data_IF_075130913878
#
_entry.id   IF_075130913878
#
_cell.length_a   1.000
_cell.length_b   1.000
_cell.length_c   1.000
_cell.angle_alpha   90.00
_cell.angle_beta   90.00
_cell.angle_gamma   90.00
#
_symmetry.space_group_name_H-M   'P 1'
#
loop_
_entity.id
_entity.type
_entity.pdbx_description
1 polymer ?
#
# COMPACT_ATOMS: atom_id res chain seq x y z
N UNK A 1 -14.84 18.20 -7.02
CA UNK A 1 -16.41 18.27 -7.03
C UNK A 1 -16.98 16.80 -6.82
N UNK A 2 -17.37 16.41 -5.75
CA UNK A 2 -17.76 15.14 -5.33
C UNK A 2 -19.13 15.03 -6.11
N UNK A 3 -19.95 16.37 -6.26
CA UNK A 3 -21.57 16.65 -6.44
C UNK A 3 -21.19 16.27 -8.14
N UNK A 4 -22.06 15.52 -8.98
CA UNK A 4 -22.36 16.18 -10.48
C UNK A 4 -23.29 16.44 -10.12
N UNK A 5 -22.94 17.72 -10.69
CA UNK A 5 -24.40 18.68 -11.00
C UNK A 5 -24.61 18.56 -12.59
N UNK A 6 -25.42 17.97 -13.10
CA UNK A 6 -25.54 17.28 -14.36
C UNK A 6 -26.44 19.02 -15.19
N UNK A 7 -25.80 19.15 -16.27
CA UNK A 7 -25.60 19.86 -17.54
C UNK A 7 -25.79 19.05 -18.54
N UNK A 8 -26.59 18.89 -19.42
CA UNK A 8 -26.62 18.82 -20.51
C UNK A 8 -26.03 19.72 -21.93
N UNK A 9 -25.54 19.64 -21.92
CA UNK A 9 -25.11 21.05 -22.96
C UNK A 9 -24.76 20.40 -24.02
N UNK A 10 -26.19 21.37 -25.14
CA UNK A 10 -26.30 20.58 -26.26
C UNK A 10 -25.51 22.20 -27.12
N UNK A 11 -25.02 21.57 -28.60
CA UNK A 11 -24.37 22.32 -29.58
C UNK A 11 -25.22 22.18 -30.35
N UNK A 12 -26.00 23.12 -31.16
CA UNK A 12 -26.86 23.63 -32.50
C UNK A 12 -25.61 24.25 -33.41
N UNK A 13 -25.66 23.28 -34.73
CA UNK A 13 -24.83 24.30 -35.54
C UNK A 13 -25.32 25.50 -35.95
N UNK A 14 -26.44 26.11 -34.94
CA UNK A 14 -26.49 27.51 -35.20
C UNK A 14 -27.04 27.88 -33.58
N UNK A 15 -26.47 28.54 -33.24
CA UNK A 15 -26.34 29.36 -32.08
C UNK A 15 -27.80 29.40 -30.70
N UNK A 16 -27.40 28.42 -29.66
CA UNK A 16 -27.27 28.39 -28.38
C UNK A 16 -27.09 27.36 -27.95
N UNK A 17 -26.38 27.60 -26.80
CA UNK A 17 -25.98 26.63 -25.59
C UNK A 17 -27.09 26.24 -24.85
N UNK A 18 -27.53 25.23 -25.09
CA UNK A 18 -28.86 24.85 -24.38
C UNK A 18 -28.67 23.96 -23.24
N UNK A 19 -28.39 24.37 -21.85
CA UNK A 19 -27.83 24.15 -20.66
C UNK A 19 -29.35 23.20 -19.80
N UNK A 20 -29.28 21.78 -20.02
CA UNK A 20 -30.41 21.24 -18.86
C UNK A 20 -30.38 21.12 -17.32
N UNK A 21 -30.91 21.76 -16.90
CA UNK A 21 -30.48 21.59 -15.48
C UNK A 21 -30.51 20.43 -14.87
N UNK A 22 -29.95 20.20 -13.90
CA UNK A 22 -29.94 18.11 -12.84
C UNK A 22 -31.54 18.04 -12.90
N UNK A 23 -32.50 19.05 -12.06
CA UNK A 23 -33.89 18.85 -11.37
C UNK A 23 -34.88 18.72 -12.46
N UNK A 24 -34.30 18.82 -14.18
CA UNK A 24 -35.37 18.72 -14.86
C UNK A 24 -35.10 17.43 -16.04
N UNK A 25 -33.82 16.52 -15.50
CA UNK A 25 -33.90 15.43 -15.70
C UNK A 25 -34.78 14.44 -14.83
N UNK A 26 -35.81 13.73 -15.51
CA UNK A 26 -36.73 13.12 -14.78
C UNK A 26 -36.52 11.13 -15.46
N UNK A 27 -35.54 10.58 -15.66
CA UNK A 27 -35.01 9.45 -15.62
C UNK A 27 -34.06 8.90 -15.89
N UNK A 28 -33.63 7.91 -15.02
CA UNK A 28 -32.25 7.38 -15.18
C UNK A 28 -32.52 5.56 -16.02
N UNK A 29 -31.49 5.73 -17.10
CA UNK A 29 -31.98 4.39 -18.21
C UNK A 29 -31.15 3.71 -17.91
N UNK A 30 -31.04 2.48 -18.14
CA UNK A 30 -30.03 1.39 -18.36
C UNK A 30 -30.45 0.74 -19.31
N UNK A 31 -29.16 0.49 -20.43
CA UNK A 31 -29.84 -0.56 -21.41
C UNK A 31 -29.01 -1.98 -21.46
N UNK A 32 -29.35 -2.47 -22.13
CA UNK A 32 -29.12 -4.63 -21.43
C UNK A 32 -27.78 -4.48 -21.34
N UNK A 33 -26.91 -3.78 -22.51
CA UNK A 33 -25.25 -3.89 -22.18
C UNK A 33 -24.82 -3.01 -20.79
N UNK A 34 -25.54 -2.70 -20.47
CA UNK A 34 -25.12 -1.87 -19.09
C UNK A 34 -25.00 -0.39 -19.12
N UNK A 35 -24.94 0.26 -20.40
CA UNK A 35 -24.65 1.54 -20.53
C UNK A 35 -25.91 2.07 -20.06
N UNK A 36 -25.31 3.29 -18.77
CA UNK A 36 -26.46 4.47 -18.10
C UNK A 36 -26.60 5.47 -19.00
N UNK A 37 -27.67 5.94 -18.94
CA UNK A 37 -27.97 7.39 -19.59
C UNK A 37 -28.92 8.27 -19.09
N UNK A 38 -28.95 9.57 -18.83
CA UNK A 38 -29.75 10.19 -18.08
C UNK A 38 -31.04 11.03 -19.25
N UNK A 39 -32.28 10.99 -18.43
CA UNK A 39 -33.45 11.27 -19.63
C UNK A 39 -34.06 12.65 -19.26
N UNK A 40 -34.30 13.70 -20.08
CA UNK A 40 -35.00 15.40 -19.98
C UNK A 40 -36.05 14.78 -21.04
N UNK A 41 -37.36 14.72 -20.49
CA UNK A 41 -38.61 14.58 -21.34
C UNK A 41 -38.96 15.86 -22.01
N UNK A 42 -39.19 16.34 -23.35
CA UNK A 42 -39.33 17.12 -23.65
C UNK A 42 -41.24 17.18 -23.60
N UNK A 43 -41.53 18.74 -24.22
CA UNK A 43 -43.18 19.09 -24.07
C UNK A 43 -43.34 18.25 -25.20
N UNK A 44 -43.15 17.74 -26.50
CA UNK A 44 -43.60 16.69 -27.76
C UNK A 44 -43.49 15.13 -27.22
N UNK A 45 -42.88 14.72 -26.03
CA UNK A 45 -42.56 13.83 -25.40
C UNK A 45 -41.85 12.86 -26.48
N UNK A 46 -40.59 13.44 -27.01
CA UNK A 46 -39.55 12.43 -26.87
C UNK A 46 -38.62 12.97 -26.05
N UNK A 47 -37.63 12.19 -25.99
CA UNK A 47 -36.49 11.72 -24.33
C UNK A 47 -35.43 12.05 -25.23
N UNK A 48 -34.92 13.59 -24.45
CA UNK A 48 -33.26 13.77 -24.88
C UNK A 48 -31.93 13.30 -23.89
N UNK A 49 -31.60 12.15 -23.96
CA UNK A 49 -30.60 11.64 -23.45
C UNK A 49 -29.19 12.08 -22.92
N UNK A 50 -28.64 11.87 -22.10
CA UNK A 50 -26.86 11.65 -21.86
C UNK A 50 -26.65 10.37 -21.79
N UNK A 51 -24.90 10.30 -21.69
CA UNK A 51 -24.24 9.52 -21.73
C UNK A 51 -23.23 9.89 -20.56
N UNK A 52 -22.89 9.28 -19.26
CA UNK A 52 -21.87 9.62 -18.58
C UNK A 52 -20.64 9.08 -18.72
N UNK A 53 -19.42 9.47 -19.11
CA UNK A 53 -18.26 8.54 -18.36
C UNK A 53 -17.47 9.34 -17.83
N UNK A 54 -16.71 8.31 -16.80
CA UNK A 54 -15.44 9.28 -16.28
C UNK A 54 -14.55 8.83 -17.25
N UNK A 55 -13.06 10.18 -17.66
CA UNK A 55 -12.48 10.22 -17.45
C UNK A 55 -11.44 11.33 -17.33
N UNK A 56 -9.85 10.79 -16.99
CA UNK A 56 -8.80 11.54 -16.39
C UNK A 56 -9.65 12.37 -15.26
N UNK A 57 -9.89 11.50 -14.61
CA UNK A 57 -10.39 12.74 -12.88
C UNK A 57 -11.70 13.34 -13.41
N UNK A 58 -12.68 13.99 -14.79
CA UNK A 58 -13.54 14.60 -15.17
C UNK A 58 -14.58 13.53 -15.71
N UNK A 59 -15.72 14.27 -15.47
CA UNK A 59 -16.99 13.42 -15.96
C UNK A 59 -17.36 14.20 -17.29
N UNK A 60 -16.72 13.43 -18.63
CA UNK A 60 -17.47 13.62 -19.18
C UNK A 60 -19.04 13.26 -20.43
N UNK A 61 -19.56 14.50 -20.77
CA UNK A 61 -20.92 13.68 -21.48
C UNK A 61 -20.38 12.74 -22.97
N UNK A 62 -20.39 11.52 -22.68
CA UNK A 62 -19.65 10.93 -24.41
C UNK A 62 -20.99 11.40 -25.07
N UNK A 63 -21.83 11.60 -25.52
CA UNK A 63 -22.73 11.89 -26.50
C UNK A 63 -24.15 12.55 -25.99
N UNK A 64 -24.97 13.30 -26.85
CA UNK A 64 -26.11 13.44 -26.67
C UNK A 64 -26.80 12.92 -27.89
N UNK A 65 -28.46 12.47 -28.00
CA UNK A 65 -29.49 11.88 -28.93
C UNK A 65 -30.50 12.22 -28.59
N UNK A 66 -31.09 12.57 -29.65
CA UNK A 66 -32.93 12.44 -29.36
C UNK A 66 -32.79 11.59 -29.29
N UNK A 67 -33.53 10.43 -28.61
CA UNK A 67 -33.88 9.03 -28.45
C UNK A 67 -35.28 9.12 -28.81
N UNK A 68 -36.01 8.10 -29.68
CA UNK A 68 -37.34 7.58 -29.58
C UNK A 68 -37.65 7.12 -28.20
N UNK A 69 -38.62 7.66 -27.52
CA UNK A 69 -39.14 7.20 -26.48
C UNK A 69 -40.01 5.53 -26.69
N UNK A 70 -40.17 5.32 -27.38
CA UNK A 70 -40.53 4.10 -27.61
C UNK A 70 -39.81 3.03 -27.53
N UNK A 71 -38.79 3.23 -28.88
CA UNK A 71 -37.85 2.32 -28.91
C UNK A 71 -36.64 1.90 -27.77
N UNK A 72 -36.77 3.35 -26.57
CA UNK A 72 -36.08 3.05 -25.18
C UNK A 72 -36.91 2.64 -24.82
N UNK A 73 -38.04 2.47 -24.35
CA UNK A 73 -39.05 2.12 -23.68
C UNK A 73 -39.14 0.70 -23.44
N UNK A 74 -38.91 -0.18 -24.88
CA UNK A 74 -38.91 -1.28 -24.90
C UNK A 74 -37.30 -1.86 -24.68
N UNK A 75 -36.17 -1.53 -24.50
CA UNK A 75 -35.12 -2.06 -24.43
C UNK A 75 -34.59 -1.56 -23.38
N UNK A 76 -34.64 -0.23 -22.52
CA UNK A 76 -34.08 -0.16 -21.17
C UNK A 76 -35.03 -0.33 -19.94
N UNK A 77 -33.93 -0.46 -19.32
CA UNK A 77 -34.96 -0.17 -17.42
C UNK A 77 -34.93 1.32 -17.37
N UNK A 78 -36.06 2.11 -16.51
CA UNK A 78 -36.31 3.42 -16.48
C UNK A 78 -36.40 3.37 -14.96
N UNK A 79 -35.96 4.80 -14.47
CA UNK A 79 -36.49 5.05 -13.12
C UNK A 79 -36.58 6.00 -12.84
N UNK A 80 -37.92 6.40 -12.74
CA UNK A 80 -37.87 8.29 -12.55
C UNK A 80 -37.36 8.74 -11.33
N UNK A 81 -36.58 10.03 -11.57
CA UNK A 81 -36.07 10.86 -10.37
C UNK A 81 -37.04 11.09 -9.24
N UNK A 82 -38.22 11.37 -9.91
CA UNK A 82 -39.23 11.37 -8.65
C UNK A 82 -39.25 10.47 -7.28
N UNK A 83 -38.81 9.17 -7.86
CA UNK A 83 -39.10 8.42 -6.87
C UNK A 83 -37.89 8.01 -5.78
N UNK A 84 -37.11 8.81 -6.21
CA UNK A 84 -35.64 9.17 -5.39
C UNK A 84 -36.05 9.88 -4.03
N UNK A 85 -35.87 9.42 -2.80
CA UNK A 85 -35.99 9.88 -1.35
C UNK A 85 -34.62 11.01 -1.35
N UNK A 86 -34.72 12.08 -0.53
CA UNK A 86 -33.91 12.89 0.00
C UNK A 86 -32.85 11.96 0.55
N UNK A 87 -31.21 12.34 -0.04
CA UNK A 87 -30.52 11.48 0.63
C UNK A 87 -28.94 12.44 0.34
N UNK A 88 -28.02 12.27 1.92
CA UNK A 88 -26.39 12.58 1.54
C UNK A 88 -25.69 11.43 1.34
N UNK A 89 -24.71 11.32 1.13
CA UNK A 89 -23.58 10.17 1.35
C UNK A 89 -23.48 9.79 2.69
N UNK A 90 -23.45 10.85 3.57
CA UNK A 90 -23.24 10.71 5.25
C UNK A 90 -24.04 9.65 5.72
N UNK A 91 -25.54 9.72 5.09
CA UNK A 91 -26.53 8.60 5.28
C UNK A 91 -26.37 7.20 5.35
N UNK A 92 -25.25 6.61 4.60
CA UNK A 92 -24.49 5.59 4.45
C UNK A 92 -23.44 5.35 4.66
N UNK A 93 -22.76 5.91 5.06
CA UNK A 93 -21.17 6.04 5.46
C UNK A 93 -20.86 5.55 6.87
N UNK A 94 -20.49 4.72 7.36
CA UNK A 94 -20.43 4.10 8.55
C UNK A 94 -21.25 2.59 8.02
N UNK A 95 -22.16 2.23 7.51
CA UNK A 95 -23.34 1.33 7.15
C UNK A 95 -22.58 0.21 6.35
N UNK A 96 -22.88 -0.98 6.65
CA UNK A 96 -22.66 -2.10 5.81
C UNK A 96 -24.28 -2.55 5.17
N UNK A 97 -24.13 -2.88 4.10
CA UNK A 97 -25.34 -3.20 3.23
C UNK A 97 -24.78 -5.01 2.38
N UNK A 98 -26.02 -5.32 2.69
CA UNK A 98 -25.97 -6.51 1.73
C UNK A 98 -27.30 -7.28 1.22
N UNK A 99 -26.93 -7.91 -0.13
CA UNK A 99 -28.52 -8.42 -0.78
C UNK A 99 -27.99 -9.55 -1.18
N UNK A 100 -29.19 -10.36 -1.58
CA UNK A 100 -28.67 -12.29 -1.58
C UNK A 100 -29.88 -12.12 -3.06
N UNK A 101 -29.15 -12.44 -3.99
CA UNK A 101 -29.95 -13.07 -5.08
C UNK A 101 -29.73 -13.82 -6.46
N UNK A 102 -30.36 -14.73 -6.55
CA UNK A 102 -29.70 -16.23 -7.43
C UNK A 102 -28.69 -16.55 -7.65
N UNK A 103 -28.51 -17.13 -5.59
CA UNK A 103 -27.02 -17.42 -5.42
C UNK A 103 -25.58 -16.45 -5.28
N UNK A 104 -26.14 -15.00 -5.74
CA UNK A 104 -25.35 -14.57 -5.36
C UNK A 104 -25.46 -13.41 -4.23
N UNK A 105 -24.48 -13.04 -3.44
CA UNK A 105 -24.72 -12.50 -2.26
C UNK A 105 -23.22 -11.30 -2.62
N UNK A 106 -24.02 -9.65 -2.60
CA UNK A 106 -23.29 -9.07 -2.40
C UNK A 106 -22.75 -7.90 -1.17
N UNK A 107 -21.95 -7.34 -0.80
CA UNK A 107 -21.67 -7.00 0.48
C UNK A 107 -21.21 -5.58 -0.01
N UNK A 108 -21.56 -4.79 0.45
CA UNK A 108 -21.32 -2.93 0.47
C UNK A 108 -20.82 -2.22 1.85
N UNK A 109 -19.91 -1.93 1.85
CA UNK A 109 -19.40 -1.24 3.54
C UNK A 109 -19.13 0.43 3.00
N UNK A 110 -19.74 1.03 3.14
CA UNK A 110 -19.67 2.73 3.20
C UNK A 110 -18.34 3.12 4.24
N UNK A 111 -17.37 3.09 3.60
CA UNK A 111 -15.97 3.04 4.85
C UNK A 111 -16.25 4.43 5.15
N UNK A 112 -15.59 5.48 4.16
CA UNK A 112 -15.84 6.69 4.32
C UNK A 112 -16.20 7.39 2.88
N UNK A 113 -16.25 8.86 3.34
CA UNK A 113 -17.05 9.35 1.41
C UNK A 113 -16.22 9.24 0.24
N UNK A 114 -14.98 8.68 0.26
CA UNK A 114 -14.02 8.08 -0.69
C UNK A 114 -13.86 6.94 -0.82
N UNK A 115 -14.60 6.22 -0.04
CA UNK A 115 -14.44 4.53 -0.24
C UNK A 115 -15.69 3.83 -0.19
N UNK A 116 -15.86 2.89 -0.80
CA UNK A 116 -16.70 1.65 -0.24
C UNK A 116 -16.24 0.69 -0.96
N UNK A 117 -15.90 -0.71 -0.22
CA UNK A 117 -15.47 -2.16 -0.17
C UNK A 117 -16.80 -2.37 -0.46
N UNK A 118 -16.79 -3.58 -1.62
CA UNK A 118 -17.32 -4.32 -2.61
C UNK A 118 -16.79 -5.64 -2.03
N UNK A 119 -17.42 -6.57 -1.62
CA UNK A 119 -16.91 -8.08 -1.98
C UNK A 119 -18.34 -8.71 -2.05
N UNK A 120 -17.65 -9.78 -3.20
CA UNK A 120 -18.87 -10.68 -3.36
C UNK A 120 -18.61 -12.09 -2.56
N UNK A 121 -19.19 -12.52 -1.99
CA UNK A 121 -19.14 -14.22 -1.53
C UNK A 121 -19.39 -15.18 -2.00
N UNK A 122 -19.61 -14.64 -3.06
CA UNK A 122 -19.25 -16.47 -4.12
C UNK A 122 -17.99 -16.60 -5.25
N UNK A 123 -16.77 -15.51 -4.71
CA UNK A 123 -15.86 -15.23 -5.72
C UNK A 123 -14.72 -14.88 -4.66
N UNK A 124 -14.98 -14.61 -3.62
CA UNK A 124 -14.04 -14.17 -2.93
C UNK A 124 -13.57 -12.26 -3.47
N UNK A 125 -14.40 -12.14 -3.93
CA UNK A 125 -13.11 -10.93 -4.84
C UNK A 125 -13.55 -9.30 -4.34
N UNK A 126 -12.53 -8.58 -4.16
CA UNK A 126 -13.00 -7.25 -2.97
C UNK A 126 -12.32 -6.58 -4.11
N UNK A 127 -13.23 -5.62 -3.54
CA UNK A 127 -13.14 -4.13 -4.78
C UNK A 127 -13.05 -3.08 -4.19
N UNK A 128 -12.36 -2.00 -4.38
CA UNK A 128 -12.43 -0.76 -3.56
C UNK A 128 -12.74 0.27 -4.96
N UNK A 129 -14.20 1.47 -4.24
CA UNK A 129 -15.00 2.02 -5.14
C UNK A 129 -14.96 3.52 -4.88
N UNK A 130 -15.07 4.84 -5.73
CA UNK A 130 -15.03 5.86 -4.82
C UNK A 130 -16.57 6.30 -5.06
N UNK A 131 -17.58 6.18 -4.28
CA UNK A 131 -18.86 6.66 -4.25
C UNK A 131 -19.41 8.47 -5.49
N UNK A 132 -19.43 8.41 -5.57
CA UNK A 132 -20.23 9.72 -6.53
C UNK A 132 -21.85 10.01 -6.46
N UNK A 133 -21.43 11.32 -6.24
CA UNK A 133 -23.24 11.92 -5.92
C UNK A 133 -23.78 12.47 -7.21
N UNK A 134 -24.85 12.31 -7.61
CA UNK A 134 -25.66 12.11 -8.95
C UNK A 134 -26.78 12.84 -8.59
N UNK A 135 -26.64 14.26 -8.79
CA UNK A 135 -27.79 15.17 -7.55
C UNK A 135 -28.61 16.17 -8.70
N UNK A 136 -29.75 15.62 -8.58
CA UNK A 136 -31.22 16.23 -9.54
C UNK A 136 -32.36 16.60 -9.01
N UNK A 137 -31.72 17.29 -7.88
CA UNK A 137 -31.93 18.80 -7.28
C UNK A 137 -33.09 18.46 -6.14
N UNK A 138 -33.61 19.32 -5.19
CA UNK A 138 -34.17 18.86 -4.11
C UNK A 138 -33.55 17.74 -3.18
N UNK A 139 -32.40 17.77 -3.49
CA UNK A 139 -31.59 16.72 -2.14
C UNK A 139 -31.67 15.37 -2.73
N UNK A 140 -32.35 14.96 -3.72
CA UNK A 140 -32.66 13.72 -4.83
C UNK A 140 -31.73 13.61 -5.45
N UNK A 141 -30.78 12.12 -4.49
CA UNK A 141 -29.53 12.02 -5.02
C UNK A 141 -29.76 10.17 -5.28
N UNK A 142 -28.69 10.00 -6.39
CA UNK A 142 -28.21 8.42 -6.39
C UNK A 142 -26.54 8.60 -6.32
N UNK A 143 -26.36 7.08 -6.16
CA UNK A 143 -24.80 7.34 -6.19
C UNK A 143 -24.08 6.31 -6.78
N UNK A 144 -23.32 6.43 -7.80
CA UNK A 144 -22.64 5.70 -8.74
C UNK A 144 -20.84 5.24 -7.83
N UNK A 145 -21.13 4.03 -8.03
CA UNK A 145 -19.36 3.32 -7.73
C UNK A 145 -18.92 3.43 -8.72
N UNK A 146 -17.85 3.89 -8.25
CA UNK A 146 -16.58 4.31 -9.63
C UNK A 146 -15.11 3.91 -9.16
N UNK A 147 -14.35 3.68 -10.34
CA UNK A 147 -13.14 3.61 -9.97
C UNK A 147 -12.40 3.39 -11.43
N UNK A 148 -11.46 4.50 -11.30
CA UNK A 148 -10.85 5.19 -12.75
C UNK A 148 -12.31 5.57 -13.72
N UNK A 149 -12.01 4.59 -14.89
CA UNK A 149 -12.71 4.73 -15.98
C UNK A 149 -14.12 4.19 -16.15
N UNK A 150 -14.01 3.02 -15.28
CA UNK A 150 -15.38 2.52 -15.00
C UNK A 150 -16.31 2.67 -13.96
N UNK A 151 -17.78 2.36 -14.22
CA UNK A 151 -18.93 2.66 -13.36
C UNK A 151 -18.92 0.64 -13.06
N UNK A 152 -19.32 0.95 -12.15
CA UNK A 152 -19.68 -0.73 -11.56
C UNK A 152 -20.92 -0.47 -10.99
N UNK A 153 -21.15 -0.35 -10.39
CA UNK A 153 -22.46 -0.24 -9.63
C UNK A 153 -23.63 1.55 -9.70
N UNK A 154 -25.13 1.38 -9.25
CA UNK A 154 -25.55 2.59 -9.05
C UNK A 154 -26.48 2.36 -8.01
N UNK A 155 -26.41 3.04 -6.95
CA UNK A 155 -27.15 3.08 -5.90
C UNK A 155 -28.35 3.84 -5.94
N UNK A 156 -29.73 3.41 -5.95
CA UNK A 156 -30.76 4.26 -6.26
C UNK A 156 -31.59 4.08 -4.86
N UNK A 157 -31.21 5.35 -4.11
CA UNK A 157 -32.45 4.99 -2.84
C UNK A 157 -33.66 5.98 -3.11
N UNK A 158 -34.72 4.86 -2.85
CA UNK A 158 -36.17 5.30 -2.55
C UNK A 158 -36.71 5.63 -1.09
N UNK A 159 -38.00 5.93 -1.16
CA UNK A 159 -38.94 5.66 -0.09
C UNK A 159 -38.78 4.58 0.94
N UNK A 160 -39.07 3.46 0.42
CA UNK A 160 -39.52 2.17 0.41
C UNK A 160 -38.02 1.26 0.73
N UNK A 161 -37.21 1.68 -0.08
CA UNK A 161 -35.91 0.23 -0.32
C UNK A 161 -34.63 1.30 -0.81
N UNK A 162 -33.38 0.51 -0.71
CA UNK A 162 -32.29 0.78 -1.17
C UNK A 162 -31.94 0.15 -2.53
N UNK A 163 -31.89 0.11 -3.72
CA UNK A 163 -31.81 -0.14 -4.57
C UNK A 163 -30.44 -0.37 -5.64
N UNK A 164 -29.60 -1.54 -5.46
CA UNK A 164 -28.17 -1.26 -6.71
C UNK A 164 -28.45 -2.10 -7.57
N UNK A 165 -28.18 -1.78 -8.71
CA UNK A 165 -27.85 -1.60 -9.67
C UNK A 165 -26.32 -2.08 -10.26
N UNK A 166 -26.56 -3.43 -10.33
CA UNK A 166 -24.71 -3.67 -11.14
C UNK A 166 -24.87 -2.80 -12.15
N UNK A 167 -23.65 -2.36 -13.02
CA UNK A 167 -23.88 -1.61 -14.01
C UNK A 167 -22.52 -2.02 -14.61
N UNK A 168 -21.80 -3.07 -14.53
CA UNK A 168 -20.09 -3.49 -14.85
C UNK A 168 -20.00 -3.42 -16.29
N UNK A 169 -19.42 -3.22 -16.94
CA UNK A 169 -19.25 -3.64 -18.64
C UNK A 169 -19.27 -4.53 -18.73
N UNK A 170 -18.19 -5.39 -17.81
CA UNK A 170 -17.30 -6.68 -18.07
C UNK A 170 -18.00 -7.80 -18.34
N UNK A 171 -19.79 -8.03 -18.16
CA UNK A 171 -20.02 -9.44 -18.32
C UNK A 171 -21.74 -8.41 -19.30
N UNK A 172 -21.04 -8.65 -20.90
CA UNK A 172 -21.69 -7.99 -22.08
C UNK A 172 -23.11 -8.97 -22.07
N UNK A 173 -24.07 -9.77 -21.19
CA UNK A 173 -24.65 -10.54 -21.56
C UNK A 173 -25.68 -10.87 -20.25
N UNK A 174 -26.05 -9.78 -19.26
CA UNK A 174 -26.84 -9.95 -18.26
C UNK A 174 -27.79 -8.86 -18.30
N UNK A 175 -29.12 -8.49 -18.10
CA UNK A 175 -30.20 -7.57 -17.25
C UNK A 175 -29.24 -6.88 -15.98
N UNK A 176 -29.74 -5.38 -16.15
CA UNK A 176 -29.39 -5.47 -15.01
C UNK A 176 -29.75 -5.62 -13.52
N UNK A 177 -28.71 -6.15 -12.84
CA UNK A 177 -29.69 -6.61 -11.39
C UNK A 177 -29.79 -5.83 -10.70
N UNK A 178 -31.55 -5.86 -10.45
CA UNK A 178 -31.70 -4.91 -8.80
C UNK A 178 -31.33 -6.23 -7.93
N UNK A 179 -30.43 -5.05 -6.24
CA UNK A 179 -30.40 -5.72 -5.14
C UNK A 179 -31.19 -5.10 -4.21
N UNK A 180 -31.79 -5.64 -3.07
CA UNK A 180 -32.22 -4.95 -2.29
C UNK A 180 -31.86 -4.89 -1.13
N UNK A 181 -31.18 -3.82 -0.80
CA UNK A 181 -29.78 -3.69 -0.08
C UNK A 181 -30.67 -3.60 1.19
N UNK A 182 -30.24 -4.76 2.84
CA UNK A 182 -31.04 -4.63 3.55
C UNK A 182 -29.10 -3.74 4.62
N UNK A 183 -29.56 -3.39 5.37
CA UNK A 183 -29.03 -2.36 6.25
C UNK A 183 -28.49 -3.63 7.29
N UNK A 184 -27.18 -3.73 7.57
CA UNK A 184 -26.94 -5.30 8.50
C UNK A 184 -26.69 -4.31 10.02
N UNK A 185 -26.91 -5.55 10.96
CA UNK A 185 -26.56 -4.68 12.27
C UNK A 185 -24.94 -4.36 12.16
N UNK A 186 -24.40 -3.51 13.01
CA UNK A 186 -22.85 -3.24 12.97
C UNK A 186 -22.48 -4.67 12.81
N UNK A 187 -21.62 -4.81 11.87
CA UNK A 187 -20.43 -5.53 12.38
C UNK A 187 -19.59 -5.18 13.23
N UNK A 188 -19.30 -6.42 14.08
CA UNK A 188 -18.38 -6.16 15.72
C UNK A 188 -17.07 -6.08 15.03
N UNK A 189 -16.33 -6.11 14.18
CA UNK A 189 -14.98 -5.55 13.62
C UNK A 189 -14.97 -4.62 12.66
N UNK A 190 -13.48 -3.43 12.98
CA UNK A 190 -13.13 -2.29 12.91
C UNK A 190 -13.27 -3.05 11.23
N UNK A 191 -13.39 -2.30 10.22
CA UNK A 191 -13.00 -2.35 8.60
C UNK A 191 -11.42 -1.91 8.65
N UNK A 192 -10.40 -2.93 9.15
CA UNK A 192 -9.66 -3.34 8.75
C UNK A 192 -8.76 -4.36 8.20
N UNK A 193 -8.97 -4.42 6.67
CA UNK A 193 -8.07 -5.65 6.04
C UNK A 193 -6.53 -5.44 5.51
N UNK A 194 -6.30 -6.60 5.85
CA UNK A 194 -4.70 -6.72 5.12
C UNK A 194 -4.54 -6.11 3.80
N UNK A 195 -5.55 -5.71 2.91
CA UNK A 195 -5.50 -5.59 1.27
C UNK A 195 -5.28 -4.55 1.06
N UNK A 196 -4.53 -3.36 1.61
CA UNK A 196 -4.41 -2.13 1.52
C UNK A 196 -3.75 -1.55 0.51
N UNK A 197 -3.01 -2.87 -0.22
CA UNK A 197 -2.26 -2.52 -1.68
C UNK A 197 -3.33 -2.25 -2.49
N UNK A 198 -4.55 -2.57 -2.43
CA UNK A 198 -5.24 -2.21 -3.94
C UNK A 198 -5.73 -0.87 -4.04
N UNK A 199 -5.97 -0.31 -2.47
CA UNK A 199 -6.37 0.92 -2.17
C UNK A 199 -5.73 1.91 -2.94
N UNK A 200 -4.02 1.79 -2.82
CA UNK A 200 -2.85 2.84 -3.04
C UNK A 200 -3.67 3.73 -4.19
N UNK A 201 -4.00 2.66 -5.17
CA UNK A 201 -4.34 2.78 -6.75
C UNK A 201 -5.36 4.23 -7.12
N UNK A 202 -5.85 4.38 -5.40
CA UNK A 202 -7.23 5.45 -6.04
C UNK A 202 -6.81 6.35 -5.77
N UNK A 203 -5.40 6.92 -4.95
CA UNK A 203 -4.92 7.80 -4.65
C UNK A 203 -3.74 8.59 -5.66
N UNK A 204 -3.99 9.58 -5.87
CA UNK A 204 -2.44 10.28 -6.38
C UNK A 204 -2.16 11.61 -5.23
N UNK A 205 -0.48 12.03 -5.59
CA UNK A 205 -0.29 12.79 -4.90
C UNK A 205 -0.25 14.42 -5.76
N UNK A 206 -1.18 15.37 -5.78
CA UNK A 206 -1.09 16.69 -6.43
C UNK A 206 -0.59 17.82 -5.46
N UNK A 207 0.52 18.58 -5.85
CA UNK A 207 1.24 19.63 -5.79
C UNK A 207 0.19 20.97 -5.59
N UNK A 208 0.21 21.93 -4.77
CA UNK A 208 -0.79 22.74 -4.72
C UNK A 208 0.11 23.74 -3.88
N UNK A 209 0.65 24.78 -4.59
CA UNK A 209 1.53 25.89 -3.81
C UNK A 209 2.90 25.39 -3.95
N UNK A 210 3.13 25.51 -2.67
CA UNK A 210 4.48 24.63 -2.34
C UNK A 210 4.22 23.26 -1.31
N UNK A 211 3.18 23.17 -1.36
CA UNK A 211 2.37 22.09 -0.62
C UNK A 211 1.86 21.04 -1.66
N UNK A 212 1.87 19.60 -0.66
CA UNK A 212 0.90 18.60 -1.60
C UNK A 212 -0.19 18.37 -0.80
N UNK A 213 -1.59 17.80 -1.32
CA UNK A 213 -2.53 17.30 -1.14
C UNK A 213 -2.89 15.62 -1.68
N UNK A 214 -3.58 14.85 -0.68
CA UNK A 214 -3.87 13.40 -0.87
C UNK A 214 -5.41 13.86 -1.77
N UNK A 215 -5.41 13.18 -3.15
CA UNK A 215 -6.70 13.48 -4.03
C UNK A 215 -6.71 11.74 -4.41
N UNK A 216 -8.28 11.79 -4.88
CA UNK A 216 -8.99 10.80 -5.59
C UNK A 216 -8.87 10.16 -6.69
N UNK A 217 -9.40 9.52 -7.25
CA UNK A 217 -9.30 8.86 -8.81
C UNK A 217 -10.48 10.22 -9.20
N UNK A 218 -10.89 10.86 -8.45
CA UNK A 218 -11.72 11.98 -9.32
C UNK A 218 -11.02 13.69 -9.18
N UNK A 219 -9.97 13.57 -8.52
CA UNK A 219 -9.30 15.23 -8.25
C UNK A 219 -9.85 15.73 -6.81
N UNK A 220 -10.56 14.61 -5.94
CA UNK A 220 -10.83 15.52 -4.51
C UNK A 220 -9.95 15.21 -3.48
N UNK A 221 -9.83 16.25 -2.82
CA UNK A 221 -8.76 16.16 -1.02
C UNK A 221 -9.38 15.29 -0.56
N UNK A 222 -8.37 14.32 -0.08
CA UNK A 222 -8.77 13.14 0.98
C UNK A 222 -8.77 13.48 2.10
N UNK A 223 -7.44 14.26 2.09
CA UNK A 223 -7.69 14.68 3.80
C UNK A 223 -7.56 15.72 4.13
N UNK A 224 -7.49 16.39 5.32
CA UNK A 224 -8.04 17.29 6.13
C UNK A 224 -7.48 18.79 5.60
N UNK A 225 -5.79 18.81 5.00
CA UNK A 225 -4.93 19.98 4.40
C UNK A 225 -4.25 19.59 3.71
N UNK A 226 -3.40 20.89 3.12
CA UNK A 226 -2.76 20.65 2.40
C UNK A 226 -0.91 20.63 3.22
N UNK A 227 0.19 19.70 2.66
CA UNK A 227 1.00 18.81 3.64
C UNK A 227 2.26 19.76 3.16
N UNK A 228 3.38 19.50 3.96
CA UNK A 228 4.97 20.22 3.29
C UNK A 228 5.46 18.74 2.51
N UNK A 229 4.87 17.79 3.05
CA UNK A 229 5.66 16.53 2.30
C UNK A 229 4.32 15.41 2.63
N UNK A 230 3.98 14.22 1.62
CA UNK A 230 3.26 13.05 2.25
C UNK A 230 4.25 11.97 1.49
N UNK A 231 3.60 10.58 2.18
CA UNK A 231 3.95 9.54 2.10
C UNK A 231 3.26 8.64 2.02
N UNK A 232 3.03 7.32 1.37
CA UNK A 232 1.85 7.14 1.33
C UNK A 232 2.23 5.15 0.84
N UNK A 233 2.03 4.30 1.31
CA UNK A 233 1.90 2.71 0.77
C UNK A 233 0.40 1.75 0.51
N UNK A 234 0.72 1.20 0.52
CA UNK A 234 -1.34 0.35 0.35
C UNK A 234 -1.39 0.22 1.58
N UNK A 235 -1.14 0.55 2.77
CA UNK A 235 -1.56 0.29 4.43
C UNK A 235 -1.52 1.72 4.71
N UNK A 236 -0.63 2.52 4.80
CA UNK A 236 -0.61 3.94 5.37
C UNK A 236 -0.25 5.23 4.69
N UNK A 237 -0.82 6.56 5.50
CA UNK A 237 -0.27 7.71 5.27
C UNK A 237 0.21 8.17 6.20
N UNK A 238 1.68 9.21 5.69
CA UNK A 238 2.61 10.13 6.49
C UNK A 238 2.33 11.62 5.83
N UNK A 239 1.47 12.14 6.76
CA UNK A 239 1.32 13.74 6.12
C UNK A 239 1.73 14.56 7.20
N UNK A 240 3.53 15.25 6.61
CA UNK A 240 4.00 16.00 7.48
C UNK A 240 3.71 17.87 7.11
N UNK A 241 3.81 18.60 8.10
CA UNK A 241 2.77 19.37 8.81
C UNK A 241 3.98 20.64 9.07
N UNK A 242 4.79 21.19 8.92
CA UNK A 242 5.93 21.70 9.41
C UNK A 242 6.52 20.82 10.42
N UNK A 243 6.47 20.77 12.04
CA UNK A 243 7.00 19.82 12.92
C UNK A 243 5.94 18.79 13.24
N UNK A 244 4.64 18.92 12.81
CA UNK A 244 4.19 17.82 13.42
C UNK A 244 3.81 16.83 12.25
N UNK A 245 3.68 15.52 12.53
CA UNK A 245 3.50 14.63 11.73
C UNK A 245 1.50 13.55 11.90
N UNK A 246 0.95 13.81 10.85
CA UNK A 246 0.05 13.30 10.80
C UNK A 246 -0.16 11.76 10.04
N UNK A 247 -0.65 10.69 10.82
CA UNK A 247 -0.68 9.31 10.70
C UNK A 247 -1.86 8.98 10.34
N UNK A 248 -2.29 8.35 8.78
CA UNK A 248 -3.71 7.80 8.74
C UNK A 248 -3.46 6.22 8.33
N UNK A 249 -4.38 5.65 8.47
CA UNK A 249 -4.41 4.13 7.51
C UNK A 249 -4.90 4.61 6.34
N UNK A 250 -4.73 3.57 5.28
CA UNK A 250 -5.44 3.55 3.79
C UNK A 250 -6.97 3.81 3.38
N UNK A 251 -7.95 3.24 4.77
CA UNK A 251 -8.95 3.76 5.10
C UNK A 251 -9.30 5.36 5.40
N UNK A 252 -8.32 6.10 5.14
CA UNK A 252 -8.24 7.90 5.83
C UNK A 252 -8.55 7.81 6.81
N UNK A 253 -8.41 7.01 7.98
CA UNK A 253 -8.72 7.33 9.25
C UNK A 253 -7.31 7.40 10.18
N UNK A 254 -7.67 8.89 11.17
CA UNK A 254 -6.48 9.67 11.70
C UNK A 254 -5.79 8.03 12.41
N UNK A 255 -4.91 7.74 12.67
CA UNK A 255 -3.97 6.89 13.87
C UNK A 255 -3.51 8.18 14.98
N UNK A 256 -3.34 7.61 15.96
CA UNK A 256 -3.03 8.95 17.26
C UNK A 256 -1.47 8.04 17.78
N UNK A 257 -0.57 8.98 17.87
CA UNK A 257 0.44 7.92 18.51
C UNK A 257 0.76 9.53 19.46
N UNK A 258 0.38 9.60 20.70
CA UNK A 258 0.04 10.96 22.00
C UNK A 258 1.80 11.52 21.70
N UNK A 259 2.62 10.59 21.91
CA UNK A 259 4.30 10.82 21.99
C UNK A 259 5.29 10.39 21.09
N UNK A 260 4.78 10.35 19.57
CA UNK A 260 5.47 9.93 18.90
C UNK A 260 6.99 10.61 18.65
N UNK A 261 8.00 9.97 18.48
CA UNK A 261 9.26 10.15 18.92
C UNK A 261 9.86 10.12 17.30
N UNK A 262 9.65 8.92 16.84
CA UNK A 262 9.80 8.61 15.44
C UNK A 262 8.95 7.32 14.66
N UNK A 263 9.13 7.46 13.61
CA UNK A 263 7.75 6.19 12.74
C UNK A 263 8.84 6.53 11.71
N UNK A 264 8.43 5.01 11.05
CA UNK A 264 9.10 4.23 9.79
C UNK A 264 8.08 3.23 8.93
N UNK A 265 7.87 3.82 7.39
CA UNK A 265 6.78 3.09 7.24
C UNK A 265 7.25 1.60 6.55
N UNK A 266 6.51 0.69 7.00
CA UNK A 266 7.32 -0.82 6.52
C UNK A 266 6.13 -1.06 5.56
N UNK A 267 6.07 -2.58 4.42
CA UNK A 267 5.21 -2.78 3.69
C UNK A 267 3.92 -2.68 4.10
N UNK A 268 3.81 -3.96 5.28
CA UNK A 268 2.09 -4.04 6.36
C UNK A 268 2.01 -3.20 7.51
N UNK A 269 2.77 -2.86 7.93
CA UNK A 269 3.20 -2.33 9.36
C UNK A 269 4.04 -0.61 9.74
N UNK A 270 3.55 -0.54 10.64
CA UNK A 270 4.18 0.84 10.81
C UNK A 270 5.43 0.61 11.87
N UNK A 271 6.56 0.92 11.90
CA UNK A 271 7.43 1.24 12.85
C UNK A 271 7.34 1.86 13.77
N UNK A 272 7.19 2.13 15.15
CA UNK A 272 6.90 3.51 16.01
C UNK A 272 7.45 3.32 16.90
N UNK A 273 8.52 4.47 17.83
CA UNK A 273 9.09 4.73 18.76
C UNK A 273 8.46 5.77 19.39
N UNK A 274 7.90 5.55 20.36
CA UNK A 274 7.32 6.82 21.46
C UNK A 274 7.71 6.39 23.01
N UNK A 275 6.99 6.85 23.92
CA UNK A 275 7.54 6.64 25.19
C UNK A 275 7.03 5.16 25.49
N UNK A 276 6.37 4.62 25.18
CA UNK A 276 6.13 3.08 25.58
C UNK A 276 7.55 2.06 24.90
N UNK A 277 7.98 2.42 23.79
CA UNK A 277 9.24 1.48 23.50
C UNK A 277 8.99 2.15 21.65
N UNK A 278 9.80 0.55 21.26
CA UNK A 278 9.56 0.42 19.59
C UNK A 278 9.01 -0.69 19.24
N UNK A 279 7.71 -0.39 18.23
CA UNK A 279 7.32 -1.17 18.39
C UNK A 279 6.39 -1.53 16.70
N UNK A 280 5.77 -2.00 16.14
CA UNK A 280 5.06 -1.98 14.98
C UNK A 280 3.74 -2.70 15.00
N UNK A 281 2.80 -1.50 14.32
CA UNK A 281 1.43 -1.74 14.02
C UNK A 281 0.94 -2.15 13.20
N UNK A 282 0.17 -2.55 12.45
CA UNK A 282 -0.74 -2.88 11.39
C UNK A 282 -1.96 -1.80 11.29
N UNK A 283 -2.42 -2.00 10.04
CA UNK A 283 -3.50 -0.86 9.29
C UNK A 283 -4.55 -0.44 10.45
N UNK A 284 -5.13 -1.30 11.59
CA UNK A 284 -5.56 -1.65 12.55
C UNK A 284 -5.05 -0.42 13.76
N UNK A 285 -4.40 -0.33 13.69
CA UNK A 285 -3.33 -0.23 15.24
C UNK A 285 -3.03 -1.34 16.22
N UNK A 286 -3.18 -2.45 15.75
CA UNK A 286 -2.99 -3.27 16.58
C UNK A 286 -1.51 -3.85 16.81
N UNK A 287 -0.53 -3.54 18.10
CA UNK A 287 0.44 -4.39 17.83
C UNK A 287 0.68 -5.71 16.82
N UNK A 288 2.10 -6.04 16.43
CA UNK A 288 2.82 -6.66 15.32
C UNK A 288 4.06 -6.97 15.84
N UNK A 289 4.36 -8.63 16.08
CA UNK A 289 5.53 -9.17 16.48
C UNK A 289 6.47 -8.45 14.78
N UNK A 290 6.20 -8.54 13.98
CA UNK A 290 7.09 -8.18 12.67
C UNK A 290 6.77 -7.64 11.61
N UNK A 291 7.20 -6.75 10.95
CA UNK A 291 6.65 -6.78 9.56
C UNK A 291 6.62 -7.75 8.91
N UNK A 292 5.15 -8.11 7.42
CA UNK A 292 5.61 -8.99 6.25
C UNK A 292 6.81 -8.11 6.12
N UNK A 293 7.60 -9.28 5.08
CA UNK A 293 8.97 -8.95 4.01
C UNK A 293 8.76 -9.06 3.26
N UNK A 294 8.69 -8.09 2.19
CA UNK A 294 8.00 -8.30 0.61
C UNK A 294 9.16 -9.70 -0.07
N UNK A 295 8.70 -10.59 -0.30
CA UNK A 295 9.14 -11.90 -0.95
C UNK A 295 9.12 -11.01 -2.63
N UNK A 296 10.23 -10.15 -3.55
CA UNK A 296 9.70 -10.26 -4.70
C UNK A 296 10.16 -11.95 -5.47
N UNK A 297 9.08 -12.38 -5.44
CA UNK A 297 8.48 -13.11 -6.71
C UNK A 297 8.29 -12.64 -7.84
N UNK A 298 9.67 -12.66 -8.35
CA UNK A 298 9.83 -12.75 -9.74
C UNK A 298 9.11 -12.39 -10.63
N UNK A 299 9.07 -10.74 -11.16
CA UNK A 299 8.71 -10.56 -12.59
C UNK A 299 9.21 -9.59 -13.96
N UNK A 300 10.54 -9.33 -13.22
CA UNK A 300 11.54 -9.51 -14.71
C UNK A 300 12.62 -10.34 -14.42
N UNK A 301 13.29 -10.62 -15.34
CA UNK A 301 14.33 -11.59 -15.45
C UNK A 301 15.58 -11.10 -15.52
N UNK A 302 15.62 -11.31 -14.15
CA UNK A 302 17.03 -11.41 -13.17
C UNK A 302 17.14 -12.55 -13.40
N UNK A 303 18.05 -13.46 -13.52
CA UNK A 303 18.64 -14.89 -13.04
C UNK A 303 19.00 -14.59 -11.19
N UNK A 304 18.33 -15.18 -10.86
CA UNK A 304 18.51 -15.16 -9.56
C UNK A 304 19.45 -16.80 -9.27
N UNK A 305 20.66 -16.78 -8.83
CA UNK A 305 21.67 -17.74 -8.68
C UNK A 305 21.45 -18.26 -7.30
N UNK A 306 21.32 -19.19 -7.06
CA UNK A 306 21.44 -19.74 -6.05
C UNK A 306 22.88 -20.61 -6.20
N UNK A 307 23.82 -19.73 -4.42
CA UNK A 307 24.42 -19.57 -4.30
C UNK A 307 25.63 -20.12 -2.70
N UNK A 308 26.31 -21.15 -2.56
CA UNK A 308 27.06 -21.71 -2.18
C UNK A 308 28.28 -21.66 -1.95
N UNK A 309 28.78 -21.16 -0.33
CA UNK A 309 30.08 -20.85 -0.41
C UNK A 309 30.52 -21.35 0.91
N UNK A 310 31.80 -21.81 1.38
CA UNK A 310 32.67 -22.68 2.29
C UNK A 310 33.94 -22.31 2.36
N UNK A 311 34.16 -21.73 3.70
CA UNK A 311 35.76 -21.92 4.02
C UNK A 311 36.09 -22.87 4.55
N UNK A 312 37.38 -23.24 4.45
CA UNK A 312 38.22 -24.07 4.64
C UNK A 312 39.57 -23.41 5.06
N UNK A 313 40.36 -24.04 6.21
CA UNK A 313 41.33 -23.52 6.70
C UNK A 313 42.91 -24.10 6.49
N UNK A 314 42.58 -25.28 5.89
CA UNK A 314 43.51 -26.56 5.94
C UNK A 314 43.76 -26.96 4.44
N UNK A 315 45.23 -26.99 4.13
CA UNK A 315 46.42 -26.72 4.01
C UNK A 315 46.99 -24.72 4.16
N UNK A 316 45.51 -24.71 3.51
CA UNK A 316 46.23 -22.90 3.35
C UNK A 316 44.60 -21.58 3.47
N UNK A 317 44.00 -21.23 4.33
CA UNK A 317 43.12 -20.73 4.07
C UNK A 317 42.07 -20.46 2.57
N UNK A 318 41.12 -20.60 2.68
CA UNK A 318 40.34 -20.60 1.48
C UNK A 318 38.98 -20.31 1.34
N UNK A 319 38.18 -19.31 0.77
CA UNK A 319 36.77 -19.20 0.72
C UNK A 319 36.35 -20.12 -0.95
N UNK A 320 35.52 -20.71 -0.66
CA UNK A 320 35.27 -21.91 -2.37
C UNK A 320 33.81 -21.81 -2.62
N UNK A 321 33.58 -21.58 -3.69
CA UNK A 321 32.29 -21.77 -4.19
C UNK A 321 32.01 -23.34 -4.44
N UNK A 322 30.73 -23.64 -3.91
CA UNK A 322 30.21 -25.10 -3.86
C UNK A 322 29.28 -25.14 -5.41
N UNK A 323 29.25 -26.34 -5.90
CA UNK A 323 28.80 -26.71 -6.98
C UNK A 323 27.13 -26.79 -6.76
N UNK A 324 26.50 -25.90 -7.44
CA UNK A 324 24.72 -26.14 -7.63
C UNK A 324 24.19 -27.41 -7.52
N UNK A 325 24.88 -28.31 -8.16
CA UNK A 325 24.31 -30.12 -8.82
C UNK A 325 24.37 -30.74 -7.86
N UNK A 326 25.89 -30.58 -7.21
CA UNK A 326 26.65 -31.40 -6.41
C UNK A 326 27.25 -30.54 -5.13
N UNK A 327 26.85 -30.89 -3.98
CA UNK A 327 27.26 -29.70 -2.52
C UNK A 327 28.46 -30.51 -2.56
N UNK A 328 29.49 -31.64 -2.70
CA UNK A 328 30.15 -31.96 -2.39
C UNK A 328 31.77 -31.66 -3.36
N UNK A 329 31.22 -30.81 -4.37
CA UNK A 329 32.45 -30.00 -4.99
C UNK A 329 32.47 -28.67 -5.03
N UNK A 330 34.08 -28.24 -4.55
CA UNK A 330 34.01 -26.82 -4.57
C UNK A 330 34.55 -26.63 -6.14
N UNK A 331 34.01 -26.05 -6.75
CA UNK A 331 34.01 -25.17 -8.48
C UNK A 331 35.23 -24.12 -8.34
N UNK A 332 35.54 -23.18 -7.14
CA UNK A 332 36.61 -22.28 -7.70
C UNK A 332 37.03 -21.71 -5.91
N UNK A 333 37.83 -21.91 -5.91
CA UNK A 333 38.93 -21.98 -4.47
C UNK A 333 39.33 -20.04 -4.89
N UNK A 334 39.57 -19.41 -4.00
CA UNK A 334 39.70 -17.86 -3.77
C UNK A 334 40.36 -18.29 -2.08
N UNK A 335 42.06 -18.45 -2.47
CA UNK A 335 42.97 -18.39 -1.27
C UNK A 335 43.10 -16.98 -0.53
N UNK A 336 42.95 -16.98 0.70
CA UNK A 336 43.37 -15.90 1.87
C UNK A 336 44.72 -15.58 2.33
N UNK A 337 45.40 -15.09 1.44
CA UNK A 337 47.23 -15.39 1.25
C UNK A 337 47.83 -14.44 2.53
N UNK A 338 47.09 -13.98 3.13
CA UNK A 338 46.97 -13.19 4.37
C UNK A 338 46.83 -13.50 5.55
N UNK A 339 46.27 -14.41 5.68
CA UNK A 339 45.85 -15.48 6.51
C UNK A 339 46.87 -16.89 6.55
N UNK A 340 46.65 -17.42 7.98
CA UNK A 340 47.09 -18.56 8.16
C UNK A 340 46.08 -19.79 8.66
N UNK A 341 46.55 -21.23 8.33
CA UNK A 341 45.93 -21.89 8.85
C UNK A 341 45.35 -22.37 10.33
N UNK A 342 46.31 -21.38 11.02
CA UNK A 342 45.85 -21.45 13.02
C UNK A 342 44.95 -20.33 13.30
N UNK A 343 44.67 -19.52 12.54
CA UNK A 343 43.50 -18.31 12.84
C UNK A 343 42.00 -19.20 12.04
N UNK A 344 41.36 -18.78 13.10
CA UNK A 344 39.64 -19.28 12.93
C UNK A 344 38.88 -17.93 12.23
N UNK A 345 38.95 -18.79 11.04
CA UNK A 345 38.22 -17.85 10.05
C UNK A 345 36.35 -18.34 9.78
N UNK A 346 35.40 -17.18 9.87
CA UNK A 346 34.49 -17.46 9.61
C UNK A 346 33.07 -16.27 8.99
N UNK A 347 32.27 -16.52 8.20
CA UNK A 347 31.31 -15.03 7.96
C UNK A 347 30.93 -14.62 9.05
N UNK A 348 30.60 -13.17 9.07
CA UNK A 348 30.60 -12.40 10.15
C UNK A 348 28.94 -12.52 11.63
N UNK A 349 28.30 -13.93 10.67
CA UNK A 349 27.51 -14.25 11.79
C UNK A 349 28.26 -15.38 12.37
N UNK A 350 29.36 -15.54 12.29
CA UNK A 350 30.29 -16.52 12.62
C UNK A 350 30.09 -18.17 11.95
N UNK A 351 29.36 -18.43 11.14
CA UNK A 351 29.12 -19.55 10.12
C UNK A 351 30.57 -19.82 9.51
N UNK A 352 30.85 -21.57 9.11
CA UNK A 352 31.66 -21.89 7.81
C UNK A 352 30.69 -21.80 6.60
N UNK A 353 30.02 -21.91 6.43
CA UNK A 353 29.22 -22.32 5.47
C UNK A 353 28.23 -21.21 5.13
N UNK A 354 27.89 -20.69 3.73
CA UNK A 354 27.00 -19.63 3.42
C UNK A 354 26.08 -20.66 2.38
N UNK A 355 24.95 -19.98 2.38
CA UNK A 355 24.06 -19.91 1.06
C UNK A 355 22.81 -18.87 0.69
N UNK A 356 22.63 -18.80 -0.47
CA UNK A 356 21.57 -17.58 -0.64
C UNK A 356 21.13 -17.59 -2.33
N UNK A 357 20.62 -16.38 -2.47
CA UNK A 357 20.14 -15.76 -3.60
C UNK A 357 20.68 -14.61 -3.86
N UNK A 358 21.32 -14.51 -4.97
CA UNK A 358 22.25 -12.95 -5.43
C UNK A 358 21.85 -12.66 -7.12
N UNK A 359 21.53 -11.28 -7.05
CA UNK A 359 20.96 -10.54 -8.27
C UNK A 359 22.67 -10.08 -8.63
N UNK A 360 22.89 -10.48 -9.63
CA UNK A 360 24.27 -9.68 -10.43
C UNK A 360 25.60 -10.80 -9.69
N UNK A 361 25.83 -11.53 -9.22
CA UNK A 361 27.20 -12.02 -8.78
C UNK A 361 27.63 -11.25 -7.80
N UNK A 362 27.48 -10.02 -7.51
CA UNK A 362 27.61 -9.45 -6.56
C UNK A 362 26.97 -9.99 -5.05
N UNK A 363 27.92 -10.19 -4.05
CA UNK A 363 27.49 -11.08 -3.05
C UNK A 363 27.53 -10.02 -1.63
N UNK A 364 26.20 -10.54 -1.10
CA UNK A 364 25.83 -9.73 -0.03
C UNK A 364 27.17 -9.71 1.13
N UNK A 365 28.31 -10.62 0.91
CA UNK A 365 28.88 -10.68 2.32
C UNK A 365 30.28 -9.94 2.24
N UNK A 366 31.06 -9.75 1.79
CA UNK A 366 32.47 -9.02 1.98
C UNK A 366 33.18 -9.43 2.90
N UNK A 367 32.73 -9.46 4.05
CA UNK A 367 33.58 -9.16 5.37
C UNK A 367 33.00 -10.75 5.97
N UNK A 368 34.88 -10.74 6.41
CA UNK A 368 35.11 -12.53 7.46
C UNK A 368 35.33 -11.79 8.66
N UNK A 369 34.86 -12.55 9.28
CA UNK A 369 35.36 -12.43 10.97
C UNK A 369 36.35 -13.20 11.00
N UNK A 370 37.94 -12.74 11.75
CA UNK A 370 39.18 -13.36 11.87
C UNK A 370 39.20 -13.90 13.83
N UNK A 371 39.77 -14.53 14.07
CA UNK A 371 40.23 -14.77 15.65
C UNK A 371 41.19 -15.20 15.94
N UNK A 372 42.30 -14.97 16.33
CA UNK A 372 43.60 -14.64 17.21
C UNK A 372 43.53 -14.69 18.16
N UNK A 373 43.50 -16.60 19.06
CA UNK A 373 43.74 -16.56 20.45
C UNK A 373 42.25 -16.36 20.90
N UNK A 374 42.01 -15.08 21.38
CA UNK A 374 40.49 -14.86 21.99
C UNK A 374 39.90 -13.93 21.83
N UNK A 375 40.93 -12.91 20.54
CA UNK A 375 40.53 -11.27 19.99
C UNK A 375 39.80 -11.87 18.46
N UNK A 376 39.09 -11.17 18.39
CA UNK A 376 38.20 -10.95 16.70
C UNK A 376 38.63 -9.59 15.90
N UNK A 377 38.92 -9.79 15.15
CA UNK A 377 38.93 -8.74 13.80
C UNK A 377 38.20 -8.94 12.68
N UNK A 378 37.88 -7.63 11.74
CA UNK A 378 36.54 -8.08 10.82
C UNK A 378 37.51 -7.52 9.38
N UNK A 379 37.40 -8.26 8.29
CA UNK A 379 38.14 -8.01 7.24
C UNK A 379 37.56 -8.44 6.02
N UNK A 380 37.68 -7.70 4.69
CA UNK A 380 37.03 -7.41 3.74
C UNK A 380 37.90 -8.22 2.91
N UNK A 381 37.08 -9.22 1.59
CA UNK A 381 37.21 -9.70 0.70
C UNK A 381 36.41 -9.71 -0.48
N UNK A 382 37.19 -8.82 -1.83
CA UNK A 382 36.73 -8.98 -3.01
C UNK A 382 36.68 -10.39 -3.79
N UNK A 383 36.39 -11.71 -3.40
CA UNK A 383 36.45 -12.63 -4.12
C UNK A 383 36.18 -12.87 -5.27
N UNK A 384 35.49 -12.09 -6.32
CA UNK A 384 34.60 -12.14 -7.20
C UNK A 384 36.27 -11.57 -8.35
N UNK A 385 37.32 -11.02 -7.75
CA UNK A 385 37.82 -10.13 -8.44
C UNK A 385 39.63 -11.07 -8.80
N UNK A 386 39.74 -11.99 -7.98
CA UNK A 386 40.88 -12.99 -7.82
C UNK A 386 40.61 -14.01 -7.55
N UNK A 387 41.55 -15.06 -7.52
CA UNK A 387 41.93 -16.67 -6.98
C UNK A 387 43.02 -16.00 -5.65
N UNK A 388 43.55 -15.32 -5.52
CA UNK A 388 44.54 -14.60 -4.09
C UNK A 388 43.70 -13.63 -3.68
N UNK A 389 43.60 -13.67 -2.66
CA UNK A 389 42.65 -12.61 -1.81
C UNK A 389 43.65 -11.90 -1.01
N UNK A 390 43.42 -10.85 -0.81
CA UNK A 390 44.70 -10.38 0.56
C UNK A 390 43.51 -9.14 0.97
N UNK A 391 43.24 -9.59 2.52
CA UNK A 391 42.00 -9.10 2.79
C UNK A 391 42.30 -7.40 3.17
N UNK A 392 41.49 -6.87 3.24
CA UNK A 392 41.48 -4.80 3.78
C UNK A 392 41.02 -5.40 5.11
N UNK A 393 41.68 -4.71 6.50
CA UNK A 393 40.82 -4.62 7.34
C UNK A 393 39.92 -3.71 8.10
N UNK A 394 39.45 -4.05 8.67
CA UNK A 394 37.84 -2.92 8.86
C UNK A 394 37.41 -2.77 9.81
N UNK A 395 38.56 -4.09 10.87
CA UNK A 395 38.78 -3.41 12.13
C UNK A 395 39.53 -4.57 12.42
N UNK A 396 40.54 -3.91 13.46
CA UNK A 396 41.63 -4.88 13.97
C UNK A 396 41.46 -5.63 15.09
N UNK A 397 42.00 -6.70 15.26
CA UNK A 397 42.36 -7.94 16.05
C UNK A 397 41.94 -7.84 17.40
N UNK A 398 41.26 -6.91 17.96
CA UNK A 398 41.55 -6.51 19.40
C UNK A 398 39.93 -6.42 20.19
N UNK A 399 38.81 -7.18 19.18
CA UNK A 399 37.65 -7.32 20.33
C UNK A 399 37.61 -8.37 20.72
N UNK A 400 36.67 -9.06 22.04
CA UNK A 400 36.52 -10.00 22.71
C UNK A 400 35.45 -10.60 21.84
N UNK A 401 34.82 -10.05 20.74
CA UNK A 401 33.39 -10.87 20.17
C UNK A 401 33.44 -9.77 19.22
N UNK A 402 32.94 -10.50 18.23
CA UNK A 402 32.19 -9.56 16.92
C UNK A 402 31.22 -10.69 16.32
N UNK A 403 29.91 -10.40 16.67
CA UNK A 403 28.91 -11.35 15.82
C UNK A 403 28.12 -10.58 14.89
N UNK A 404 27.12 -11.49 14.52
CA UNK A 404 26.05 -10.43 13.56
C UNK A 404 24.49 -10.37 14.37
N UNK A 405 23.74 -9.53 14.43
CA UNK A 405 22.58 -9.61 14.84
C UNK A 405 21.26 -10.29 14.39
N UNK A 406 19.96 -10.23 14.60
CA UNK A 406 18.40 -10.67 14.13
C UNK A 406 18.66 -9.42 12.51
N UNK A 407 19.15 -8.47 12.16
CA UNK A 407 18.87 -7.62 11.04
C UNK A 407 20.10 -7.32 10.48
N UNK A 408 21.10 -8.61 10.49
CA UNK A 408 22.37 -8.81 9.84
C UNK A 408 23.50 -7.38 10.05
N UNK A 409 22.98 -7.07 11.00
CA UNK A 409 23.83 -5.99 11.56
C UNK A 409 25.41 -6.69 12.14
N UNK A 410 26.45 -6.09 12.05
CA UNK A 410 27.88 -6.23 12.62
C UNK A 410 27.75 -5.55 14.10
N UNK A 411 28.28 -6.29 15.24
CA UNK A 411 28.17 -6.24 16.28
C UNK A 411 29.83 -6.46 17.11
N UNK A 412 30.31 -5.46 17.59
CA UNK A 412 31.76 -5.65 17.67
C UNK A 412 31.80 -5.51 19.65
N UNK A 413 32.80 -6.12 20.38
CA UNK A 413 32.64 -5.78 21.97
C UNK A 413 33.97 -6.06 22.07
N UNK A 414 34.24 -4.59 23.55
CA UNK A 414 35.31 -4.84 23.83
C UNK A 414 35.17 -4.10 25.10
N UNK A 415 35.57 -4.34 26.32
CA UNK A 415 35.76 -3.88 27.86
C UNK A 415 34.38 -3.78 28.08
N UNK A 416 33.53 -4.64 27.65
CA UNK A 416 32.31 -4.95 28.42
C UNK A 416 31.29 -3.41 27.45
N UNK A 417 31.76 -3.00 26.55
CA UNK A 417 30.84 -1.65 26.03
C UNK A 417 30.76 -2.89 24.23
N UNK A 418 29.43 -2.21 23.34
CA UNK A 418 29.17 -2.54 22.30
C UNK A 418 29.46 -1.28 21.20
N UNK A 419 30.23 -1.74 19.95
CA UNK A 419 29.72 -0.88 18.87
C UNK A 419 29.03 -1.60 17.85
N UNK A 420 28.57 -0.98 16.27
CA UNK A 420 27.95 -0.96 15.75
C UNK A 420 28.68 -0.84 14.47
N UNK A 421 29.38 -1.89 13.54
CA UNK A 421 29.94 -1.49 12.20
C UNK A 421 28.99 -1.23 10.94
N UNK A 422 29.61 -0.46 9.77
CA UNK A 422 30.67 0.12 10.06
C UNK A 422 30.08 1.87 10.46
N UNK A 423 29.08 1.96 11.47
CA UNK A 423 28.90 3.25 12.02
C UNK A 423 30.12 3.95 12.96
N UNK A 424 30.83 2.76 14.02
CA UNK A 424 31.42 2.92 14.49
C UNK A 424 32.74 2.01 14.80
N UNK A 425 33.89 2.32 15.15
CA UNK A 425 34.98 1.65 15.00
C UNK A 425 35.43 1.04 16.13
N UNK A 426 34.81 1.84 17.32
CA UNK A 426 35.18 1.36 18.57
C UNK A 426 33.90 1.78 19.52
N UNK A 427 33.59 0.88 20.35
CA UNK A 427 32.21 0.58 21.03
C UNK A 427 31.85 1.53 21.99
N UNK A 428 30.52 1.95 21.48
CA UNK A 428 30.01 3.00 22.24
C UNK A 428 29.19 2.86 23.40
N UNK A 429 28.31 1.98 23.46
CA UNK A 429 27.88 1.67 24.71
C UNK A 429 27.53 0.31 25.78
N UNK A 430 26.89 0.43 26.41
CA UNK A 430 26.78 -0.39 27.65
C UNK A 430 25.87 -1.34 27.56
N UNK A 431 24.98 -1.11 26.76
CA UNK A 431 23.63 -2.01 26.88
C UNK A 431 23.60 -1.30 24.86
N UNK A 432 22.87 -2.40 24.15
CA UNK A 432 22.69 -2.21 22.84
C UNK A 432 21.79 -3.37 22.46
N UNK A 433 20.64 -3.44 22.69
CA UNK A 433 19.59 -4.68 21.97
C UNK A 433 18.83 -4.66 21.27
N UNK A 434 18.65 -5.10 19.72
CA UNK A 434 17.61 -4.79 18.74
C UNK A 434 16.38 -5.10 19.30
N UNK A 435 15.52 -3.86 19.45
CA UNK A 435 14.35 -4.21 19.63
C UNK A 435 12.74 -4.44 18.31
N UNK A 436 13.19 -3.50 17.15
CA UNK A 436 12.66 -3.31 16.02
C UNK A 436 13.87 -3.46 14.90
N UNK A 437 13.75 -3.32 13.73
CA UNK A 437 14.76 -2.96 12.93
C UNK A 437 15.41 -1.93 13.13
N UNK A 438 14.55 -0.69 12.98
CA UNK A 438 15.31 0.89 12.85
C UNK A 438 15.75 1.10 14.47
N UNK A 439 14.83 0.45 15.02
CA UNK A 439 15.26 0.72 16.85
C UNK A 439 15.63 -0.32 17.70
N UNK A 440 16.87 0.21 18.35
CA UNK A 440 17.69 -0.63 19.82
C UNK A 440 17.51 0.60 20.83
N UNK A 441 17.41 -1.27 22.34
CA UNK A 441 17.46 -0.50 22.91
C UNK A 441 18.58 -0.04 23.72
N UNK A 442 19.63 1.42 24.12
CA UNK A 442 20.41 1.02 24.78
C UNK A 442 20.45 2.24 26.03
N UNK A 443 21.77 2.16 26.71
CA UNK A 443 22.58 2.20 27.13
C UNK A 443 23.95 2.89 27.37
N UNK A 444 23.92 3.67 27.64
CA UNK A 444 25.08 4.96 27.28
C UNK A 444 25.42 5.86 28.48
N UNK A 445 26.85 5.55 29.23
CA UNK A 445 26.80 6.37 30.21
C UNK A 445 25.96 6.29 31.90
N UNK A 446 25.39 5.30 31.84
CA UNK A 446 24.07 4.84 32.77
C UNK A 446 23.02 5.50 32.66
N UNK A 447 22.18 6.58 31.29
CA UNK A 447 21.30 6.67 30.64
C UNK A 447 20.93 5.62 30.18
N UNK A 448 19.41 5.33 30.09
CA UNK A 448 18.99 4.05 29.21
C UNK A 448 17.84 4.92 27.96
N UNK A 449 17.70 4.80 26.95
CA UNK A 449 17.01 4.97 25.98
C UNK A 449 17.14 4.60 24.53
N UNK A 450 16.76 5.14 23.56
CA UNK A 450 16.74 4.06 22.01
C UNK A 450 17.61 4.79 21.12
N UNK A 451 18.28 3.78 20.37
CA UNK A 451 19.16 4.20 19.26
C UNK A 451 17.92 4.10 18.15
N UNK A 452 17.87 5.34 17.39
CA UNK A 452 17.40 5.12 15.56
C UNK A 452 18.88 4.70 15.26
N UNK A 453 18.74 3.49 14.82
CA UNK A 453 20.00 3.08 13.63
C UNK A 453 20.07 3.48 12.08
N UNK A 454 19.20 4.31 12.03
CA UNK A 454 19.35 4.21 10.52
C UNK A 454 20.00 6.00 10.59
N UNK A 455 19.15 7.07 11.59
CA UNK A 455 19.61 8.20 11.97
C UNK A 455 20.90 8.27 12.86
N UNK A 456 21.22 7.48 13.35
CA UNK A 456 22.41 7.17 14.88
C UNK A 456 21.75 8.30 15.46
N UNK A 457 20.35 8.52 15.64
CA UNK A 457 19.85 9.57 16.67
C UNK A 457 19.89 8.86 18.19
N UNK A 458 20.08 9.21 19.18
CA UNK A 458 19.72 8.52 20.33
C UNK A 458 18.69 9.42 21.16
N UNK A 459 17.70 8.64 21.74
CA UNK A 459 16.08 9.03 22.42
C UNK A 459 16.40 8.75 24.11
N UNK A 460 16.95 9.64 24.79
CA UNK A 460 17.06 9.35 26.61
C UNK A 460 15.89 9.49 27.40
#
# INVERSE_FOLDING_TARGET
MRVLFFFLILFSTAQAQIVIPSDSINSIGFEPNGRLFFCHQKTDGSLLGAFLRPKNKQWLIAYHSSIDSKILQQKATFFNTKDLRTTKLSNFTGNVYTSEKDGYTIRLEFINPHLVRISTLSDMLISYQTPIELDFGNGKKAYALARGNALSYLLIPTDNKNLLYDISTAVSIRKPMSFHLKKQKEPTSKPCFSEGRYIETMFDIQKEGKQYILIDDYGERVLPSAYDDIQFNGHFILAKKGSSLEIYNMYLQQMLFPNLKKVYLHLNALEVLDDNGAHYYDCCGEELDKPEREIEECGTSFIERWLEYRIKQTPKPYIGRVDSNNPNIIKEKHYLIDRKPTEKIAFADGTTEFSGFSIEEKFPFEALRVQQGNLFGLFEYEYHKSHQLKGKQLLPIAFNKIEQDKNERILFYQNGKVGIYPQFTTPQYDVLVPITEAFYQIEKNGRKGFLDIYTMKEYF
#
